data_IF_037603481990
#
_entry.id   IF_037603481990
#
_cell.length_a   1.000
_cell.length_b   1.000
_cell.length_c   1.000
_cell.angle_alpha   90.00
_cell.angle_beta   90.00
_cell.angle_gamma   90.00
#
_symmetry.space_group_name_H-M   'P 1'
#
loop_
_entity.id
_entity.type
_entity.pdbx_description
1 polymer ?
#
# COMPACT_ATOMS: atom_id res chain seq x y z
N UNK A 1 -24.61 30.61 -57.95
CA UNK A 1 -25.10 29.95 -59.27
C UNK A 1 -24.33 28.57 -59.40
N UNK A 2 -24.77 27.22 -59.65
CA UNK A 2 -24.30 26.12 -59.18
C UNK A 2 -23.50 25.19 -60.69
N UNK A 3 -23.11 23.86 -60.75
CA UNK A 3 -22.23 23.34 -61.49
C UNK A 3 -20.89 22.55 -60.59
N UNK A 4 -20.75 21.38 -60.28
CA UNK A 4 -21.80 20.01 -60.55
C UNK A 4 -21.14 19.74 -61.95
N UNK A 5 -20.52 18.53 -62.28
CA UNK A 5 -19.86 17.32 -61.21
C UNK A 5 -18.48 17.12 -61.53
N UNK A 6 -18.09 15.99 -60.72
CA UNK A 6 -18.45 14.43 -59.97
C UNK A 6 -17.13 13.55 -59.14
N UNK A 7 -17.64 12.40 -59.02
CA UNK A 7 -17.12 11.94 -57.68
C UNK A 7 -15.52 10.94 -58.27
N UNK A 8 -15.33 10.57 -56.72
CA UNK A 8 -14.73 9.72 -56.89
C UNK A 8 -15.05 8.86 -55.21
N UNK A 9 -15.14 7.67 -55.37
CA UNK A 9 -15.66 6.82 -53.56
C UNK A 9 -14.37 6.46 -53.01
N UNK A 10 -13.78 6.82 -51.83
CA UNK A 10 -13.29 5.96 -50.99
C UNK A 10 -13.92 5.14 -49.93
N UNK A 11 -13.90 3.91 -49.83
CA UNK A 11 -14.50 3.57 -47.96
C UNK A 11 -13.82 4.25 -47.16
N UNK A 12 -15.28 4.02 -45.92
CA UNK A 12 -15.12 4.52 -44.65
C UNK A 12 -14.59 3.24 -43.78
N UNK A 13 -13.23 3.50 -43.72
CA UNK A 13 -12.75 2.47 -42.66
C UNK A 13 -13.15 2.84 -41.05
N UNK A 14 -14.04 2.39 -41.02
CA UNK A 14 -14.22 2.59 -38.76
C UNK A 14 -12.98 1.63 -38.21
N UNK A 15 -12.37 3.00 -37.79
CA UNK A 15 -11.78 2.19 -36.66
C UNK A 15 -12.31 1.97 -35.50
N UNK A 16 -11.88 0.61 -35.68
CA UNK A 16 -12.99 -0.10 -34.27
C UNK A 16 -11.87 0.48 -33.51
N UNK A 17 -12.80 1.08 -32.22
CA UNK A 17 -11.35 1.29 -31.20
C UNK A 17 -11.48 -0.21 -30.28
N UNK A 18 -10.04 -0.43 -29.60
CA UNK A 18 -10.01 -1.86 -29.24
C UNK A 18 -10.52 -1.49 -27.38
N UNK A 19 -11.28 -2.23 -27.15
CA UNK A 19 -11.67 -2.10 -26.24
C UNK A 19 -10.61 -2.96 -25.32
N UNK A 20 -10.16 -1.98 -24.42
CA UNK A 20 -9.18 -2.30 -23.47
C UNK A 20 -10.14 -2.89 -22.21
N UNK A 21 -9.89 -4.99 -22.45
CA UNK A 21 -10.46 -5.57 -21.88
C UNK A 21 -9.94 -5.47 -20.02
N UNK A 22 -10.61 -5.22 -19.33
CA UNK A 22 -10.43 -4.79 -17.34
C UNK A 22 -9.81 -6.10 -17.51
N UNK A 23 -9.33 -6.92 -18.00
CA UNK A 23 -8.44 -8.26 -17.91
C UNK A 23 -7.15 -8.16 -18.13
N UNK A 24 -7.01 -6.98 -19.53
CA UNK A 24 -5.64 -6.42 -20.00
C UNK A 24 -5.25 -5.95 -18.87
N UNK A 25 -5.90 -4.69 -18.17
CA UNK A 25 -5.38 -4.00 -17.22
C UNK A 25 -5.09 -4.60 -16.44
N UNK A 26 -5.79 -5.91 -15.43
CA UNK A 26 -5.70 -6.40 -14.48
C UNK A 26 -4.19 -7.17 -14.35
N UNK A 27 -3.78 -8.40 -15.85
CA UNK A 27 -2.92 -8.60 -16.51
C UNK A 27 -1.53 -7.92 -16.21
N UNK A 28 -1.73 -6.56 -17.01
CA UNK A 28 -0.10 -5.69 -16.72
C UNK A 28 -0.23 -5.01 -15.63
N UNK A 29 -0.92 -4.53 -14.43
CA UNK A 29 -1.06 -4.67 -12.66
C UNK A 29 -0.35 -5.97 -12.14
N UNK A 30 -1.09 -6.80 -12.31
CA UNK A 30 -0.66 -8.24 -11.83
C UNK A 30 0.81 -8.78 -12.51
N UNK A 31 1.28 -8.55 -13.45
CA UNK A 31 2.55 -8.63 -14.01
C UNK A 31 3.71 -7.46 -13.62
N UNK A 32 3.39 -6.37 -13.27
CA UNK A 32 4.15 -5.12 -12.44
C UNK A 32 4.23 -6.03 -11.31
N UNK A 33 3.09 -6.40 -10.47
CA UNK A 33 3.23 -6.57 -9.05
C UNK A 33 4.08 -8.09 -8.52
N UNK A 34 3.77 -8.86 -9.50
CA UNK A 34 4.60 -10.36 -9.79
C UNK A 34 6.00 -10.04 -9.88
N UNK A 35 6.43 -9.17 -11.05
CA UNK A 35 7.83 -8.74 -11.65
C UNK A 35 7.95 -7.93 -10.27
N UNK A 36 8.09 -7.34 -9.73
CA UNK A 36 8.92 -6.41 -8.52
C UNK A 36 7.94 -6.37 -7.19
N UNK A 37 7.62 -7.49 -6.80
CA UNK A 37 6.92 -6.99 -5.06
C UNK A 37 8.10 -8.15 -4.13
N UNK A 38 7.18 -7.51 -2.35
CA UNK A 38 7.86 -8.53 -1.53
C UNK A 38 7.26 -10.25 -1.74
N UNK A 39 6.65 -10.48 -2.34
CA UNK A 39 6.56 -11.72 -2.49
C UNK A 39 7.46 -12.56 -3.13
N UNK A 40 7.91 -11.69 -4.47
CA UNK A 40 8.76 -11.97 -5.54
C UNK A 40 10.16 -11.93 -4.80
N UNK A 41 10.19 -11.52 -3.58
CA UNK A 41 12.00 -11.67 -2.65
C UNK A 41 11.57 -12.54 -2.01
N UNK A 42 10.48 -12.63 -1.54
CA UNK A 42 10.29 -14.29 -0.37
C UNK A 42 10.82 -15.41 -1.06
N UNK A 43 9.83 -15.11 -2.28
CA UNK A 43 10.35 -16.48 -3.26
C UNK A 43 11.46 -16.90 -3.73
N UNK A 44 11.90 -15.40 -3.93
CA UNK A 44 13.78 -16.07 -4.98
C UNK A 44 14.53 -16.26 -3.52
N UNK A 45 13.88 -15.73 -2.68
CA UNK A 45 14.71 -15.85 -0.81
C UNK A 45 14.85 -17.87 -0.54
N UNK A 46 13.31 -17.66 -0.85
CA UNK A 46 13.21 -19.37 -0.26
C UNK A 46 13.50 -20.49 -1.38
N UNK A 47 13.54 -20.23 -2.37
CA UNK A 47 14.03 -21.14 -3.40
C UNK A 47 15.54 -20.91 -2.89
N UNK A 48 16.11 -20.11 -3.12
CA UNK A 48 17.98 -20.26 -2.78
C UNK A 48 17.67 -20.63 -1.46
N UNK A 49 17.28 -20.41 -0.30
CA UNK A 49 17.83 -20.83 0.87
C UNK A 49 17.16 -22.70 1.04
N UNK A 50 16.43 -22.50 0.11
CA UNK A 50 15.73 -24.46 -0.02
C UNK A 50 16.88 -25.36 -0.33
N UNK A 51 17.33 -24.48 -1.73
CA UNK A 51 18.36 -25.16 -2.95
C UNK A 51 19.83 -25.43 -1.61
N UNK A 52 19.96 -24.70 -0.85
CA UNK A 52 20.93 -24.90 0.37
C UNK A 52 20.89 -25.76 1.48
N UNK A 53 19.66 -26.36 1.72
CA UNK A 53 19.19 -27.16 2.13
C UNK A 53 19.20 -28.58 2.65
N UNK A 54 20.80 -29.05 3.31
CA UNK A 54 21.23 -30.25 3.40
C UNK A 54 20.71 -31.08 4.25
N UNK A 55 19.95 -32.11 3.95
CA UNK A 55 18.57 -32.63 5.04
C UNK A 55 19.43 -33.21 6.39
N UNK A 56 21.16 -33.20 6.46
CA UNK A 56 21.92 -33.94 7.34
C UNK A 56 22.72 -33.45 7.97
N UNK A 57 22.24 -31.73 8.02
CA UNK A 57 23.20 -30.83 8.83
C UNK A 57 21.95 -29.67 9.58
N UNK A 58 21.69 -30.61 10.96
CA UNK A 58 20.94 -29.51 11.94
C UNK A 58 19.40 -28.28 12.06
N UNK A 59 19.09 -28.76 12.66
CA UNK A 59 17.28 -27.69 12.69
C UNK A 59 17.42 -26.66 12.67
N UNK A 60 18.80 -26.01 13.16
CA UNK A 60 19.41 -24.93 13.91
C UNK A 60 19.68 -24.01 12.76
N UNK A 61 19.02 -22.77 12.32
CA UNK A 61 19.11 -21.34 11.06
C UNK A 61 18.57 -21.52 10.40
N UNK A 62 17.45 -22.62 9.45
CA UNK A 62 17.34 -22.15 8.12
C UNK A 62 16.18 -20.97 8.10
N UNK A 63 15.37 -21.24 9.36
CA UNK A 63 14.42 -19.64 9.03
C UNK A 63 15.24 -18.81 9.90
N UNK A 64 16.16 -18.63 10.23
CA UNK A 64 16.95 -17.20 10.61
C UNK A 64 17.72 -16.96 9.57
N UNK A 65 18.74 -17.95 8.74
CA UNK A 65 19.14 -17.95 7.62
C UNK A 65 18.22 -16.74 6.29
N UNK A 66 17.34 -17.35 6.50
CA UNK A 66 15.97 -17.17 5.77
C UNK A 66 15.51 -15.57 5.71
N UNK A 67 15.03 -15.42 7.38
CA UNK A 67 14.80 -14.33 7.99
C UNK A 67 15.70 -12.93 7.44
N UNK A 68 17.41 -13.74 7.51
CA UNK A 68 18.35 -12.13 7.40
C UNK A 68 18.58 -12.09 5.82
N UNK A 69 18.62 -12.96 5.25
CA UNK A 69 18.49 -12.44 3.64
C UNK A 69 17.90 -12.27 3.13
N UNK A 70 16.13 -12.45 3.32
CA UNK A 70 15.07 -12.06 2.62
C UNK A 70 15.19 -10.20 3.19
N UNK A 71 15.49 -9.97 4.83
CA UNK A 71 15.13 -8.93 5.18
C UNK A 71 16.48 -8.37 4.60
N UNK A 72 17.86 -8.37 4.43
CA UNK A 72 18.92 -7.73 3.22
C UNK A 72 17.87 -7.53 1.87
N UNK A 73 17.94 -8.16 1.43
CA UNK A 73 16.78 -8.43 0.26
C UNK A 73 15.98 -7.43 -0.36
N UNK A 74 15.28 -7.18 0.89
CA UNK A 74 13.68 -6.47 0.85
C UNK A 74 14.40 -5.03 0.32
N UNK A 75 15.41 -4.68 1.80
CA UNK A 75 15.81 -3.90 2.07
C UNK A 75 16.93 -3.14 0.74
N UNK A 76 17.35 -4.06 0.06
CA UNK A 76 17.96 -3.21 -1.01
C UNK A 76 17.24 -3.07 -2.38
N UNK A 77 15.86 -3.73 -2.64
CA UNK A 77 14.66 -3.73 -3.64
C UNK A 77 13.79 -2.64 -3.05
N UNK A 78 13.93 -2.13 -1.79
CA UNK A 78 12.73 -1.13 -1.18
C UNK A 78 14.07 0.67 -0.94
N UNK A 79 15.02 0.32 -1.87
CA UNK A 79 15.57 1.86 -2.17
C UNK A 79 14.89 2.26 -2.59
N UNK A 80 15.00 3.88 -2.69
CA UNK A 80 13.96 4.87 -2.78
C UNK A 80 14.35 4.96 -4.64
N UNK A 81 15.37 4.49 -5.12
CA UNK A 81 16.08 4.61 -6.33
C UNK A 81 15.44 3.46 -7.57
N UNK A 82 14.80 2.59 -6.59
CA UNK A 82 14.40 1.39 -7.33
C UNK A 82 12.24 1.64 -6.96
N UNK A 83 12.02 2.38 -6.01
CA UNK A 83 10.76 2.47 -5.63
C UNK A 83 9.90 3.45 -6.31
N UNK A 84 10.92 4.00 -7.08
CA UNK A 84 9.78 5.76 -7.72
C UNK A 84 8.57 5.51 -8.22
N UNK A 85 8.32 4.56 -8.34
CA UNK A 85 7.03 4.55 -9.61
C UNK A 85 5.81 4.08 -8.35
N UNK A 86 6.21 2.98 -7.42
CA UNK A 86 5.51 3.17 -5.96
C UNK A 86 5.10 4.01 -5.44
N UNK A 87 5.83 4.75 -5.00
CA UNK A 87 5.87 5.76 -4.39
C UNK A 87 4.66 7.35 -5.12
N UNK A 88 5.55 6.83 -6.49
CA UNK A 88 4.59 8.16 -6.70
C UNK A 88 3.10 7.51 -7.12
N UNK A 89 2.52 6.29 -7.34
CA UNK A 89 1.55 5.79 -7.22
C UNK A 89 0.59 5.92 -6.14
N UNK A 90 1.19 5.44 -5.03
CA UNK A 90 0.82 6.06 -3.26
C UNK A 90 0.48 7.43 -3.34
N UNK A 91 1.51 8.40 -3.66
CA UNK A 91 1.28 9.45 -3.58
C UNK A 91 -0.20 10.18 -4.42
N UNK A 92 -0.26 9.28 -5.73
CA UNK A 92 -1.57 9.48 -6.86
C UNK A 92 -2.52 9.18 -5.59
N UNK A 93 -3.00 7.89 -5.14
CA UNK A 93 -3.40 7.22 -4.41
C UNK A 93 -4.02 8.20 -3.26
N UNK A 94 -3.10 8.97 -2.85
CA UNK A 94 -3.41 9.55 -1.36
C UNK A 94 -3.80 10.72 -1.69
N UNK A 95 -3.68 11.57 -2.87
CA UNK A 95 -4.59 12.63 -3.35
C UNK A 95 -5.65 12.71 -3.52
N UNK A 96 -6.23 11.85 -4.49
CA UNK A 96 -7.15 10.94 -4.91
C UNK A 96 -8.18 10.90 -3.82
N UNK A 97 -7.60 10.04 -2.55
CA UNK A 97 -8.26 10.05 -1.46
C UNK A 97 -8.82 11.35 -0.46
N UNK A 98 -7.66 11.75 -0.15
CA UNK A 98 -8.11 13.37 -0.05
C UNK A 98 -9.33 14.48 -0.77
N UNK A 99 -8.86 14.10 -1.87
CA UNK A 99 -9.87 15.24 -3.10
C UNK A 99 -11.16 14.21 -2.33
N UNK A 100 -11.62 13.04 -2.78
CA UNK A 100 -12.84 12.66 -2.06
C UNK A 100 -13.37 12.68 -1.03
N UNK A 101 -12.86 12.68 0.02
CA UNK A 101 -12.91 12.86 1.66
C UNK A 101 -13.26 14.10 1.76
N UNK A 102 -12.46 14.76 0.83
CA UNK A 102 -12.69 16.42 1.31
C UNK A 102 -14.00 16.76 0.67
N UNK A 103 -15.03 16.30 -0.13
CA UNK A 103 -16.30 16.55 -0.76
C UNK A 103 -17.46 15.71 0.40
N UNK A 104 -16.80 14.64 1.25
CA UNK A 104 -17.55 14.15 2.31
C UNK A 104 -17.72 14.60 3.41
N UNK A 105 -16.57 15.18 3.98
CA UNK A 105 -16.51 15.62 5.33
C UNK A 105 -16.21 16.91 5.62
N UNK A 106 -16.66 17.90 6.38
CA UNK A 106 -16.62 18.62 6.81
C UNK A 106 -15.43 19.20 7.00
N UNK A 107 -14.21 18.47 7.73
CA UNK A 107 -12.98 18.79 7.88
C UNK A 107 -12.32 17.86 7.60
N UNK A 108 -11.08 18.14 6.77
CA UNK A 108 -9.84 17.05 6.54
C UNK A 108 -8.63 17.55 6.39
N UNK A 109 -7.81 16.73 6.96
CA UNK A 109 -6.17 17.11 6.98
C UNK A 109 -5.19 16.28 6.67
N UNK A 110 -4.44 16.59 5.50
CA UNK A 110 -3.33 15.71 5.04
C UNK A 110 -2.24 16.02 5.90
N UNK A 111 -1.59 14.94 6.55
CA UNK A 111 -0.89 15.10 7.18
C UNK A 111 0.62 14.26 6.51
N UNK A 112 1.70 15.07 6.44
CA UNK A 112 3.16 14.56 6.18
C UNK A 112 3.72 14.82 7.38
N UNK A 113 4.12 13.10 7.82
CA UNK A 113 5.10 12.53 8.64
C UNK A 113 6.41 12.08 8.30
N UNK A 114 7.56 12.79 9.12
CA UNK A 114 9.16 11.58 8.57
C UNK A 114 9.27 11.21 9.75
N UNK A 115 10.02 9.96 9.66
CA UNK A 115 10.42 9.07 10.60
C UNK A 115 11.89 10.31 10.87
N UNK A 116 11.78 9.95 12.62
CA UNK A 116 13.38 10.45 12.97
C UNK A 116 13.96 9.45 13.01
N UNK A 117 13.83 8.40 13.10
CA UNK A 117 14.59 7.27 13.95
C UNK A 117 13.80 6.02 12.87
N UNK A 118 14.27 4.47 13.30
CA UNK A 118 13.90 3.33 12.32
C UNK A 118 12.36 3.19 13.52
N UNK A 119 11.34 2.43 12.60
CA UNK A 119 10.12 2.69 13.28
C UNK A 119 10.04 0.94 13.12
N UNK A 120 9.35 0.53 14.19
CA UNK A 120 8.79 -0.62 13.92
C UNK A 120 7.24 -0.80 14.07
N UNK A 121 6.32 -1.18 13.56
CA UNK A 121 4.92 -1.26 13.78
C UNK A 121 4.26 -2.58 12.83
N UNK A 122 3.26 -2.74 14.05
CA UNK A 122 2.69 -3.97 13.87
C UNK A 122 3.48 -5.51 13.68
N UNK A 123 4.27 -5.58 14.36
CA UNK A 123 5.29 -6.41 14.79
C UNK A 123 4.23 -8.13 14.74
N UNK A 124 3.47 -8.23 14.91
CA UNK A 124 2.81 -9.39 14.63
C UNK A 124 1.51 -9.40 13.68
N UNK A 125 2.34 -9.08 12.31
CA UNK A 125 1.50 -9.50 11.10
C UNK A 125 1.80 -10.51 10.30
N UNK A 126 0.98 -11.73 10.48
CA UNK A 126 0.81 -13.02 10.15
C UNK A 126 1.21 -12.92 8.10
N UNK A 127 1.16 -11.72 7.93
CA UNK A 127 1.24 -11.99 5.86
C UNK A 127 2.79 -12.15 5.75
N UNK A 128 3.68 -11.83 6.24
CA UNK A 128 5.55 -11.65 6.13
C UNK A 128 6.30 -12.83 7.05
N UNK A 129 6.69 -14.02 6.70
CA UNK A 129 7.22 -14.64 7.70
C UNK A 129 8.58 -14.26 8.32
N UNK A 130 8.60 -13.15 8.67
CA UNK A 130 10.17 -12.43 9.31
C UNK A 130 9.88 -12.41 10.42
N UNK A 131 10.81 -12.82 11.56
CA UNK A 131 10.87 -12.54 13.18
C UNK A 131 10.29 -11.27 13.74
N UNK A 132 10.73 -10.09 12.75
CA UNK A 132 10.07 -8.50 13.03
C UNK A 132 9.13 -8.13 11.65
N UNK A 133 7.70 -8.52 12.28
CA UNK A 133 6.78 -7.95 10.21
C UNK A 133 6.68 -6.74 10.87
N UNK A 134 6.60 -5.91 9.35
CA UNK A 134 5.75 -4.86 9.43
C UNK A 134 4.76 -4.51 8.25
N UNK A 135 3.80 -3.63 8.91
CA UNK A 135 2.49 -3.61 8.27
C UNK A 135 2.79 -3.81 6.87
N UNK A 136 2.37 -3.71 5.59
CA UNK A 136 2.43 -4.30 4.46
C UNK A 136 1.25 -4.16 3.68
N UNK A 137 1.05 -2.83 2.48
CA UNK A 137 -0.08 -3.22 1.59
C UNK A 137 0.24 -3.81 0.29
N UNK A 138 -0.59 -5.11 0.22
CA UNK A 138 -0.32 -5.88 -0.95
C UNK A 138 -0.84 -5.28 -2.38
N UNK A 139 -1.43 -4.53 -2.57
CA UNK A 139 -1.49 -3.64 -3.80
C UNK A 139 -1.15 -2.42 -4.29
N UNK A 140 -0.82 -1.92 -2.71
CA UNK A 140 0.63 -0.29 -2.87
C UNK A 140 1.90 -0.90 -3.00
N UNK A 141 1.84 -2.04 -2.91
CA UNK A 141 2.98 -2.69 -2.34
C UNK A 141 4.46 -1.98 -1.38
N UNK A 142 3.87 -1.37 -0.33
CA UNK A 142 4.17 -0.30 0.22
C UNK A 142 4.40 -0.58 2.04
N UNK A 143 5.49 -0.47 2.74
CA UNK A 143 5.17 -0.27 4.35
C UNK A 143 4.27 0.98 4.57
N UNK A 144 2.78 0.62 5.14
CA UNK A 144 2.22 1.44 5.71
C UNK A 144 1.92 1.83 7.05
N UNK A 145 1.16 2.38 7.75
CA UNK A 145 0.96 2.78 9.33
C UNK A 145 -0.34 2.25 9.27
N UNK A 146 -0.97 1.74 10.01
CA UNK A 146 -2.24 1.08 10.15
C UNK A 146 -3.31 2.33 11.09
N UNK A 147 -4.42 2.95 10.18
CA UNK A 147 -4.95 4.03 11.00
C UNK A 147 -5.68 3.40 12.59
N UNK A 148 -5.82 2.37 12.63
CA UNK A 148 -6.60 1.56 13.91
C UNK A 148 -4.89 2.24 14.70
N UNK A 149 -3.66 1.66 14.62
CA UNK A 149 -2.69 2.68 15.17
C UNK A 149 -2.35 3.65 15.24
N UNK A 150 -2.35 4.74 14.50
CA UNK A 150 -2.84 5.89 14.31
C UNK A 150 -3.70 6.75 15.68
N UNK A 151 -4.78 6.32 15.29
CA UNK A 151 -5.80 6.40 16.27
C UNK A 151 -5.81 5.90 17.43
N UNK A 152 -4.87 4.97 17.58
CA UNK A 152 -4.96 4.17 19.43
C UNK A 152 -3.59 5.41 20.00
N UNK A 153 -3.33 5.33 19.06
CA UNK A 153 -1.58 6.09 19.76
C UNK A 153 -2.07 8.13 19.73
N UNK A 154 -3.28 8.36 19.43
CA UNK A 154 -3.88 9.46 19.63
C UNK A 154 -4.63 10.03 20.32
N UNK A 155 -5.56 8.71 20.57
CA UNK A 155 -6.66 8.76 21.45
C UNK A 155 -5.65 8.34 22.63
N UNK A 156 -4.93 7.67 22.86
CA UNK A 156 -3.70 7.24 24.35
C UNK A 156 -3.46 8.95 24.86
N UNK A 157 -2.53 9.82 24.00
CA UNK A 157 -1.97 10.62 24.36
C UNK A 157 -3.30 12.09 24.52
N UNK A 158 -4.39 11.94 23.62
CA UNK A 158 -5.34 13.20 24.01
C UNK A 158 -5.69 12.57 25.60
N UNK A 159 -6.16 11.26 26.10
CA UNK A 159 -6.71 10.85 26.83
C UNK A 159 -6.39 11.25 28.25
N UNK A 160 -4.40 11.10 28.16
CA UNK A 160 -3.86 11.50 29.09
C UNK A 160 -3.90 12.82 29.33
N UNK A 161 -3.65 13.96 28.94
CA UNK A 161 -3.40 15.04 29.10
C UNK A 161 -5.07 15.67 29.18
N UNK A 162 -6.58 15.19 28.60
CA UNK A 162 -7.92 15.41 28.83
C UNK A 162 -8.84 14.79 28.70
N UNK A 163 -9.85 14.54 29.94
CA UNK A 163 -10.92 13.93 29.80
C UNK A 163 -12.07 13.76 28.42
N UNK A 164 -11.76 15.68 28.58
CA UNK A 164 -12.58 15.88 27.13
C UNK A 164 -12.13 17.21 26.36
N UNK A 165 -12.88 17.82 24.99
CA UNK A 165 -12.08 18.27 23.90
C UNK A 165 -13.31 19.40 23.91
N UNK A 166 -13.33 20.25 24.09
CA UNK A 166 -14.72 21.68 24.37
C UNK A 166 -15.93 20.86 24.10
N UNK A 167 -15.73 20.43 25.97
CA UNK A 167 -16.90 19.44 26.88
C UNK A 167 -17.35 18.90 26.16
N UNK A 168 -16.51 18.05 24.94
CA UNK A 168 -17.06 16.69 24.10
C UNK A 168 -16.33 15.58 25.00
N UNK A 169 -17.00 14.39 25.37
CA UNK A 169 -15.99 13.46 25.79
C UNK A 169 -15.00 12.68 24.76
N UNK A 170 -14.32 12.40 24.97
CA UNK A 170 -12.83 11.87 24.35
C UNK A 170 -13.95 10.44 23.50
N UNK A 171 -14.64 9.43 24.35
CA UNK A 171 -15.08 8.13 23.23
C UNK A 171 -15.77 8.78 22.09
N UNK A 172 -16.53 10.04 22.47
CA UNK A 172 -17.23 10.50 21.44
C UNK A 172 -16.33 10.85 20.06
N UNK A 173 -15.35 11.77 20.29
CA UNK A 173 -14.42 11.24 19.31
C UNK A 173 -13.81 10.58 18.30
N UNK A 174 -13.46 9.31 19.31
CA UNK A 174 -12.46 7.98 18.93
C UNK A 174 -13.62 7.09 18.73
N UNK A 175 -14.57 6.95 19.40
CA UNK A 175 -15.69 5.72 19.50
C UNK A 175 -14.99 5.21 20.48
N UNK A 176 -16.50 3.87 20.64
CA UNK A 176 -16.35 2.95 21.44
C UNK A 176 -17.28 1.93 21.24
N UNK A 177 -17.66 1.11 22.29
CA UNK A 177 -18.24 -0.12 21.59
C UNK A 177 -19.49 0.01 21.56
N UNK A 178 -20.10 1.43 22.01
CA UNK A 178 -21.88 1.90 21.75
C UNK A 178 -21.95 2.78 20.75
N UNK A 179 -20.86 3.33 19.92
CA UNK A 179 -20.84 3.80 18.94
C UNK A 179 -19.61 4.17 18.08
N UNK A 180 -20.24 4.40 16.29
CA UNK A 180 -18.59 5.31 15.74
C UNK A 180 -18.44 6.77 16.58
N UNK A 181 -17.15 7.08 16.17
CA UNK A 181 -16.25 8.49 16.71
C UNK A 181 -16.52 9.17 15.73
N UNK A 182 -16.61 10.29 15.83
CA UNK A 182 -16.55 11.76 15.03
C UNK A 182 -15.14 11.96 14.17
N UNK A 183 -14.11 11.22 14.45
CA UNK A 183 -12.86 11.23 13.68
C UNK A 183 -12.39 9.84 13.16
N UNK A 184 -12.34 9.77 11.87
CA UNK A 184 -11.54 8.63 10.51
C UNK A 184 -10.42 9.41 10.75
N UNK A 185 -9.80 8.15 10.71
CA UNK A 185 -7.91 8.21 10.04
C UNK A 185 -8.15 7.36 9.22
N UNK A 186 -7.33 7.36 8.15
CA UNK A 186 -7.01 6.93 6.80
C UNK A 186 -5.69 5.94 6.88
N UNK A 187 -5.02 4.86 6.28
CA UNK A 187 -3.71 4.43 6.05
C UNK A 187 -3.02 5.42 4.97
#
# INVERSE_FOLDING_TARGET
MALGEFMSKQSKGVKVREESTVENCINDDLVNLTNKNVITALLNTFTKCYELYDEVREKVSYLSIFSRDVSVKLYDEFKCSKIGNLLMNSLKYVNELFSTVSNVFDAVFLLRLQLVSRLTIHTRNPMIPLEISISWDPVLNLPYIPSSSLKGVVRSYVSSIKSNISGIPINKFFGDSEGVGLVVFFD
#
